data_IF_480572002224
#
_entry.id   IF_480572002224
#
_cell.length_a   1.000
_cell.length_b   1.000
_cell.length_c   1.000
_cell.angle_alpha   90.00
_cell.angle_beta   90.00
_cell.angle_gamma   90.00
#
_symmetry.space_group_name_H-M   'P 1'
#
loop_
_entity.id
_entity.type
_entity.pdbx_description
1 polymer ?
#
# COMPACT_ATOMS: atom_id res chain seq x y z
N UNK A 1 -11.08 -24.85 9.30
CA UNK A 1 -9.19 -23.99 9.35
C UNK A 1 -9.63 -23.06 8.55
N UNK A 2 -8.90 -21.78 9.97
CA UNK A 2 -8.74 -20.68 9.31
C UNK A 2 -7.79 -20.10 8.33
N UNK A 3 -7.53 -20.14 7.38
CA UNK A 3 -6.77 -19.56 6.52
C UNK A 3 -6.13 -18.29 7.17
N UNK A 4 -5.12 -17.89 7.77
CA UNK A 4 -4.53 -16.46 8.04
C UNK A 4 -3.32 -16.20 6.77
N UNK A 5 -3.93 -15.60 5.58
CA UNK A 5 -3.59 -15.07 4.76
C UNK A 5 -1.71 -14.74 5.28
N UNK A 6 -0.87 -15.37 5.19
CA UNK A 6 0.29 -14.84 5.39
C UNK A 6 0.51 -14.17 4.18
N UNK A 7 1.87 -12.96 4.22
CA UNK A 7 2.53 -12.13 3.23
C UNK A 7 3.70 -13.24 3.22
N UNK A 8 4.05 -14.17 4.20
CA UNK A 8 5.28 -14.91 4.12
C UNK A 8 5.65 -15.41 2.64
N UNK A 9 4.57 -15.60 1.83
CA UNK A 9 4.61 -16.49 0.52
C UNK A 9 5.36 -15.53 -0.50
N UNK A 10 6.51 -14.18 0.34
CA UNK A 10 7.14 -13.35 -1.04
C UNK A 10 8.26 -13.79 -1.12
N UNK A 11 8.73 -14.60 -2.25
CA UNK A 11 10.23 -14.88 -3.06
C UNK A 11 10.17 -13.70 -3.43
N UNK A 12 11.27 -12.63 -3.56
CA UNK A 12 11.86 -11.66 -4.16
C UNK A 12 12.03 -11.77 -5.43
N UNK A 13 12.61 -13.02 -5.56
CA UNK A 13 13.25 -13.22 -6.77
C UNK A 13 12.06 -13.50 -7.80
N UNK A 14 11.44 -14.67 -7.27
CA UNK A 14 10.00 -14.97 -8.12
C UNK A 14 8.71 -13.55 -8.54
N UNK A 15 9.18 -12.36 -7.56
CA UNK A 15 8.67 -10.92 -7.59
C UNK A 15 9.37 -10.20 -8.78
N UNK A 16 10.63 -10.31 -8.70
CA UNK A 16 11.40 -9.61 -9.76
C UNK A 16 11.30 -10.10 -11.23
N UNK A 17 11.07 -11.78 -11.24
CA UNK A 17 11.02 -12.23 -12.57
C UNK A 17 9.24 -12.43 -13.04
N UNK A 18 8.40 -12.03 -12.11
CA UNK A 18 7.20 -11.55 -13.24
C UNK A 18 6.49 -11.24 -12.79
N UNK A 19 6.79 -9.57 -11.64
CA UNK A 19 6.23 -8.44 -11.63
C UNK A 19 6.93 -7.02 -11.62
N UNK A 20 8.21 -7.67 -12.30
CA UNK A 20 8.70 -6.14 -13.07
C UNK A 20 7.91 -5.15 -13.66
N UNK A 21 6.80 -5.48 -14.14
CA UNK A 21 6.03 -4.56 -14.85
C UNK A 21 5.63 -3.43 -13.19
N UNK A 22 5.46 -3.69 -12.19
CA UNK A 22 5.21 -3.12 -10.95
C UNK A 22 6.35 -1.72 -10.71
N UNK A 23 7.22 -2.44 -10.78
CA UNK A 23 8.77 -1.39 -10.55
C UNK A 23 9.17 -0.92 -11.99
N UNK A 24 9.14 -1.51 -13.25
CA UNK A 24 9.43 -0.33 -14.29
C UNK A 24 9.92 0.72 -13.91
N UNK A 25 10.68 1.56 -14.73
CA UNK A 25 10.40 2.59 -14.91
C UNK A 25 9.30 4.03 -15.49
N UNK A 26 8.27 3.00 -16.52
CA UNK A 26 7.29 3.58 -17.08
C UNK A 26 6.17 3.56 -16.44
N UNK A 27 6.54 2.69 -15.44
CA UNK A 27 4.67 2.48 -14.14
C UNK A 27 5.01 3.54 -13.15
N UNK A 28 6.34 3.53 -12.35
CA UNK A 28 6.63 4.28 -11.38
C UNK A 28 6.55 5.85 -11.84
N UNK A 29 6.95 6.05 -12.66
CA UNK A 29 7.40 7.46 -13.19
C UNK A 29 6.33 8.82 -12.97
N UNK A 30 4.96 8.15 -13.21
CA UNK A 30 3.80 9.36 -12.57
C UNK A 30 4.09 9.21 -11.40
N UNK A 31 3.71 8.07 -10.36
CA UNK A 31 3.93 8.77 -8.98
C UNK A 31 4.80 9.16 -8.38
N UNK A 32 6.24 8.90 -9.08
CA UNK A 32 7.21 9.83 -8.61
C UNK A 32 7.50 11.11 -9.23
N UNK A 33 6.74 11.42 -10.10
CA UNK A 33 6.24 12.69 -10.69
C UNK A 33 5.44 13.23 -9.64
N UNK A 34 4.67 12.77 -9.01
CA UNK A 34 3.73 13.54 -8.19
C UNK A 34 4.60 13.11 -6.64
N UNK A 35 5.18 12.64 -6.53
CA UNK A 35 5.87 12.65 -5.30
C UNK A 35 6.94 13.63 -5.15
N UNK A 36 7.18 14.32 -6.40
CA UNK A 36 8.43 15.19 -6.63
C UNK A 36 9.75 14.96 -5.59
N UNK A 37 10.44 14.74 -5.17
CA UNK A 37 11.56 14.34 -4.26
C UNK A 37 12.37 15.56 -4.24
N UNK A 38 12.39 15.99 -3.32
CA UNK A 38 13.95 17.23 -2.88
C UNK A 38 14.98 16.61 -2.23
N UNK A 39 16.23 16.95 -2.83
CA UNK A 39 17.35 16.71 -1.87
C UNK A 39 17.13 17.18 -0.45
N UNK A 40 17.42 16.45 0.68
CA UNK A 40 17.18 16.79 1.78
C UNK A 40 16.10 16.13 3.10
N UNK A 41 15.04 15.89 1.60
CA UNK A 41 14.04 15.58 2.43
C UNK A 41 13.94 14.29 3.15
N UNK A 42 13.27 13.92 4.24
CA UNK A 42 13.12 12.87 5.17
C UNK A 42 11.24 12.08 3.93
N UNK A 43 11.77 10.69 3.83
CA UNK A 43 10.45 10.33 2.88
C UNK A 43 10.68 8.94 3.32
N UNK A 44 9.96 8.20 3.70
CA UNK A 44 9.20 6.71 3.73
C UNK A 44 8.30 6.36 3.19
N UNK A 45 8.74 5.08 2.41
CA UNK A 45 8.24 4.21 1.49
C UNK A 45 7.54 2.98 2.31
N UNK A 46 6.27 3.11 2.73
CA UNK A 46 5.21 2.03 2.74
C UNK A 46 4.84 0.75 1.91
N UNK A 47 5.74 -0.63 2.31
CA UNK A 47 5.08 -1.13 1.37
C UNK A 47 6.25 -1.55 0.46
N UNK A 48 7.68 -1.40 0.73
CA UNK A 48 8.74 -0.92 -0.37
C UNK A 48 8.79 -2.32 -1.45
N UNK A 49 8.59 -3.76 -0.89
CA UNK A 49 8.62 -4.96 -1.77
C UNK A 49 9.80 -5.20 -1.81
N UNK A 50 10.99 -5.54 -2.95
CA UNK A 50 12.15 -5.93 -3.07
C UNK A 50 12.98 -4.39 -3.39
N UNK A 51 12.37 -3.44 -2.96
CA UNK A 51 12.91 -2.13 -3.20
C UNK A 51 13.47 -1.61 -3.52
N UNK A 52 13.34 -2.24 -4.73
CA UNK A 52 13.80 -1.13 -6.30
C UNK A 52 13.33 0.36 -6.30
N UNK A 53 12.37 0.81 -6.42
CA UNK A 53 11.92 2.17 -6.22
C UNK A 53 12.07 3.00 -4.80
N UNK A 54 12.12 2.44 -3.85
CA UNK A 54 12.98 2.54 -2.61
C UNK A 54 14.34 2.85 -2.69
N UNK A 55 15.06 2.27 -3.67
CA UNK A 55 16.24 2.57 -3.72
C UNK A 55 16.85 4.14 -4.61
N UNK A 56 15.79 4.90 -4.90
CA UNK A 56 15.31 5.88 -5.16
C UNK A 56 14.74 7.26 -4.06
N UNK A 57 15.21 6.44 -3.18
CA UNK A 57 13.61 7.25 -1.45
C UNK A 57 14.81 6.81 -0.52
N UNK A 58 15.12 8.02 0.44
CA UNK A 58 16.19 7.77 1.31
C UNK A 58 15.73 7.07 2.84
N UNK A 59 14.84 6.48 2.67
CA UNK A 59 14.32 5.74 4.14
C UNK A 59 13.82 4.27 3.98
N UNK A 60 13.84 3.01 4.11
CA UNK A 60 13.12 1.49 4.00
C UNK A 60 12.19 1.49 4.91
N UNK A 61 10.72 1.45 4.98
CA UNK A 61 9.76 0.62 6.19
C UNK A 61 9.73 -0.57 5.62
N UNK A 62 10.38 -1.56 6.23
CA UNK A 62 10.02 -3.09 6.18
C UNK A 62 9.17 -3.73 6.27
N UNK A 63 8.24 -4.97 6.06
CA UNK A 63 7.52 -5.77 6.36
C UNK A 63 6.45 -5.55 7.91
N UNK A 64 5.69 -4.52 8.05
CA UNK A 64 5.45 -4.43 8.80
C UNK A 64 3.64 -3.79 7.92
N UNK A 65 2.53 -4.17 9.46
CA UNK A 65 1.37 -4.33 8.61
C UNK A 65 0.92 -2.85 8.93
N UNK A 66 0.82 -1.85 8.00
CA UNK A 66 0.39 -0.29 7.70
C UNK A 66 -0.90 0.05 7.80
N UNK A 67 -1.94 -1.09 7.67
CA UNK A 67 -2.93 -0.40 7.87
C UNK A 67 -3.58 -0.72 9.82
N UNK A 68 -2.01 -1.15 10.44
CA UNK A 68 -2.67 -0.97 11.62
C UNK A 68 -2.38 -0.31 12.59
N UNK A 69 -2.54 1.01 11.68
CA UNK A 69 -1.58 2.77 12.77
C UNK A 69 -1.47 2.42 14.00
N UNK A 70 -1.95 2.23 14.95
CA UNK A 70 -1.37 2.32 16.56
C UNK A 70 -0.61 1.25 16.49
N UNK A 71 -0.42 0.02 16.64
CA UNK A 71 0.48 -0.72 16.47
C UNK A 71 2.41 -0.62 15.75
N UNK A 72 2.25 0.11 14.58
CA UNK A 72 3.11 1.16 14.17
C UNK A 72 3.81 1.90 15.25
N UNK A 73 2.64 3.03 14.94
CA UNK A 73 3.23 4.04 15.70
C UNK A 73 3.72 3.86 17.56
N UNK A 74 3.36 2.45 18.30
CA UNK A 74 4.09 2.20 19.56
C UNK A 74 5.25 1.33 18.78
N UNK A 75 5.45 0.50 18.02
CA UNK A 75 6.71 -0.19 17.31
C UNK A 75 7.83 1.19 16.99
N UNK A 76 7.30 2.20 16.51
CA UNK A 76 8.23 3.57 15.91
C UNK A 76 7.91 4.60 16.81
N UNK A 77 7.67 5.15 17.90
CA UNK A 77 7.28 6.22 18.46
C UNK A 77 8.16 7.03 17.58
N UNK A 78 9.28 7.26 16.86
CA UNK A 78 10.43 8.05 17.02
C UNK A 78 9.96 8.63 15.48
N UNK A 79 8.78 8.04 14.64
CA UNK A 79 8.58 8.39 13.62
C UNK A 79 7.45 9.32 13.51
N UNK A 80 7.08 9.69 14.97
CA UNK A 80 5.77 10.66 14.92
C UNK A 80 6.37 12.02 14.27
N UNK A 81 5.26 13.00 13.01
CA UNK A 81 5.25 13.85 12.65
C UNK A 81 7.28 14.00 12.30
N UNK A 82 7.30 12.96 11.26
CA UNK A 82 8.68 12.34 10.94
C UNK A 82 9.59 12.88 9.71
N UNK A 83 8.41 12.91 8.69
CA UNK A 83 8.41 12.70 7.41
C UNK A 83 8.12 13.94 7.04
N UNK A 84 8.68 13.68 5.54
CA UNK A 84 8.37 15.29 4.85
C UNK A 84 7.45 14.44 3.97
N UNK A 85 7.40 13.27 3.37
CA UNK A 85 6.45 12.84 2.23
C UNK A 85 6.64 11.22 2.90
N UNK A 86 5.62 10.40 2.30
CA UNK A 86 4.89 9.09 2.36
C UNK A 86 4.20 9.08 1.26
N UNK A 87 5.29 7.91 0.82
CA UNK A 87 5.29 6.59 -0.50
C UNK A 87 4.73 5.67 -0.42
N UNK A 88 4.32 5.46 -1.34
CA UNK A 88 3.35 3.72 -1.49
C UNK A 88 3.46 3.21 -2.77
N UNK A 89 3.80 2.61 -3.23
CA UNK A 89 3.43 1.86 -4.99
C UNK A 89 3.12 0.32 -4.96
N UNK A 90 2.01 0.51 -5.52
CA UNK A 90 1.66 -1.43 -5.02
C UNK A 90 1.13 -2.09 -4.10
N UNK A 91 0.84 -1.33 -2.87
CA UNK A 91 0.56 -1.94 -1.37
C UNK A 91 -0.61 -1.64 -0.97
N UNK A 92 -1.14 -0.52 -1.54
CA UNK A 92 -2.78 -0.10 -0.71
C UNK A 92 -4.01 -0.96 -0.68
N UNK A 93 -3.64 -1.79 -1.80
CA UNK A 93 -5.38 -2.25 -2.57
C UNK A 93 -5.08 -3.79 -1.65
N UNK A 94 -3.66 -4.12 -0.74
CA UNK A 94 -4.15 -5.15 0.41
C UNK A 94 -4.19 -4.95 1.63
N UNK A 95 -4.17 -3.30 1.86
CA UNK A 95 -4.74 -2.97 2.86
C UNK A 95 -6.44 -3.03 3.09
N UNK A 96 -7.25 -4.32 2.64
CA UNK A 96 -8.66 -4.22 2.89
C UNK A 96 -9.41 -4.09 4.00
N UNK A 97 -8.33 -4.59 5.18
CA UNK A 97 -8.93 -5.06 6.67
C UNK A 97 -9.30 -3.38 7.56
N UNK A 98 -8.24 -2.30 6.95
CA UNK A 98 -8.77 -1.13 7.31
C UNK A 98 -7.49 -0.15 6.28
N UNK A 99 -8.34 0.26 5.36
CA UNK A 99 -8.19 1.37 4.76
C UNK A 99 -8.52 2.74 5.27
N UNK A 100 -8.75 2.78 6.23
CA UNK A 100 -8.25 4.21 7.08
C UNK A 100 -7.56 4.35 8.04
N UNK A 101 -6.93 3.15 8.29
CA UNK A 101 -5.76 2.87 9.25
C UNK A 101 -4.45 3.62 8.45
N UNK A 102 -5.07 3.00 7.01
CA UNK A 102 -3.36 3.61 6.28
C UNK A 102 -3.49 5.01 6.14
N UNK A 103 -4.49 5.30 6.24
CA UNK A 103 -4.94 7.06 6.32
C UNK A 103 -4.16 7.56 7.64
N UNK A 104 -4.94 7.28 8.67
CA UNK A 104 -4.49 7.55 10.35
C UNK A 104 -3.20 7.54 10.35
N UNK A 105 -2.32 6.33 9.84
CA UNK A 105 -0.99 6.31 9.90
C UNK A 105 0.21 6.85 9.06
N UNK A 106 -0.61 7.40 8.13
CA UNK A 106 -0.15 8.21 6.87
C UNK A 106 0.10 9.96 7.32
N UNK A 107 -0.62 10.01 7.62
CA UNK A 107 -1.10 11.33 8.51
C UNK A 107 -0.09 11.47 10.20
N UNK A 108 -0.08 10.62 11.03
CA UNK A 108 0.47 10.12 12.25
C UNK A 108 2.05 10.62 11.45
N UNK A 109 2.52 10.11 10.34
CA UNK A 109 4.34 10.20 10.20
C UNK A 109 4.08 11.18 9.39
N UNK A 110 3.25 12.31 8.51
CA UNK A 110 3.94 13.24 8.27
C UNK A 110 3.78 14.46 9.03
N UNK A 111 5.49 15.46 8.67
CA UNK A 111 5.29 16.64 9.65
C UNK A 111 4.06 17.70 9.05
N UNK A 112 3.70 18.62 9.39
CA UNK A 112 2.80 19.73 8.90
C UNK A 112 3.46 20.33 7.96
N UNK A 113 2.60 19.94 6.72
CA UNK A 113 2.39 20.54 5.58
C UNK A 113 3.26 19.30 4.45
N UNK A 114 3.47 18.44 5.38
CA UNK A 114 4.11 17.53 4.18
C UNK A 114 2.96 17.08 3.41
N UNK A 115 3.63 15.25 2.77
CA UNK A 115 2.90 15.42 1.26
C UNK A 115 2.41 13.95 1.28
N UNK A 116 1.44 13.13 0.86
CA UNK A 116 1.59 11.54 0.35
C UNK A 116 1.20 11.79 -1.45
N UNK A 117 2.19 10.90 -1.99
CA UNK A 117 2.14 9.82 -2.97
C UNK A 117 2.01 8.26 -3.25
N UNK A 118 0.95 7.81 -4.00
CA UNK A 118 0.72 6.96 -3.94
C UNK A 118 0.14 6.22 -5.14
N UNK A 119 0.43 5.03 -5.46
CA UNK A 119 -0.54 4.12 -6.66
C UNK A 119 -1.03 2.95 -5.97
N UNK A 120 -2.16 2.34 -6.35
CA UNK A 120 -2.37 0.80 -6.87
C UNK A 120 -3.61 0.29 -7.26
N UNK A 121 -3.79 -1.26 -7.35
CA UNK A 121 -4.82 -1.29 -8.14
C UNK A 121 -6.40 -0.49 -7.83
N UNK A 122 -6.93 -0.35 -8.61
CA UNK A 122 -8.04 0.54 -8.83
C UNK A 122 -9.53 0.05 -9.25
N UNK A 123 -10.31 0.05 -9.18
CA UNK A 123 -12.02 -0.49 -9.84
C UNK A 123 -11.65 -1.05 -10.75
N UNK A 124 -11.77 -2.41 -11.17
CA UNK A 124 -11.81 -3.65 -12.12
C UNK A 124 -10.65 -3.47 -12.57
N UNK A 125 -9.71 -3.74 -11.43
CA UNK A 125 -8.29 -4.44 -11.66
C UNK A 125 -8.11 -5.53 -11.40
N UNK A 126 -7.65 -6.67 -12.01
CA UNK A 126 -7.86 -7.95 -12.58
C UNK A 126 -8.68 -8.77 -12.21
N UNK A 127 -9.89 -7.69 -13.32
CA UNK A 127 -11.24 -8.44 -12.71
C UNK A 127 -11.33 -10.05 -13.67
N UNK A 128 -10.65 -9.96 -14.52
CA UNK A 128 -10.98 -11.38 -15.14
C UNK A 128 -10.18 -12.58 -14.62
N UNK A 129 -9.19 -12.54 -13.71
CA UNK A 129 -8.41 -13.40 -13.45
C UNK A 129 -8.76 -13.25 -11.23
N UNK A 130 -9.50 -12.44 -11.51
CA UNK A 130 -10.36 -12.37 -10.03
C UNK A 130 -11.75 -13.34 -10.18
N UNK A 131 -12.63 -12.89 -11.32
CA UNK A 131 -13.75 -13.35 -11.59
C UNK A 131 -13.27 -15.12 -11.59
N UNK A 132 -12.54 -15.71 -12.43
CA UNK A 132 -12.11 -17.00 -12.60
C UNK A 132 -11.75 -17.89 -11.07
N UNK A 133 -11.24 -16.91 -10.61
CA UNK A 133 -10.90 -17.43 -9.36
C UNK A 133 -11.99 -17.71 -8.22
N UNK A 134 -12.94 -16.70 -8.22
CA UNK A 134 -14.25 -16.25 -7.60
C UNK A 134 -15.33 -17.88 -7.78
N UNK A 135 -15.45 -17.69 -9.19
CA UNK A 135 -16.11 -19.07 -9.84
C UNK A 135 -15.65 -20.47 -9.62
N UNK A 136 -14.59 -20.79 -9.56
CA UNK A 136 -13.08 -21.72 -9.17
C UNK A 136 -13.68 -21.89 -7.54
N UNK A 137 -13.71 -21.28 -6.82
CA UNK A 137 -13.55 -21.12 -5.56
C UNK A 137 -15.50 -21.37 -5.62
N UNK A 138 -16.17 -21.17 -6.15
CA UNK A 138 -17.53 -21.40 -5.38
C UNK A 138 -18.18 -22.93 -5.92
N UNK A 139 -17.65 -22.96 -7.33
CA UNK A 139 -17.48 -24.62 -7.22
C UNK A 139 -17.32 -25.50 -6.46
N UNK A 140 -16.38 -24.86 -4.88
CA UNK A 140 -16.54 -26.11 -4.14
C UNK A 140 -16.87 -25.79 -3.09
N UNK A 141 -17.93 -25.01 -3.28
CA UNK A 141 -18.99 -24.90 -2.50
C UNK A 141 -18.88 -23.58 -0.73
N UNK A 142 -17.10 -22.72 -0.87
CA UNK A 142 -16.66 -21.73 -0.51
C UNK A 142 -17.39 -20.47 -1.04
N UNK A 143 -17.55 -19.61 -0.16
CA UNK A 143 -17.55 -18.09 -0.18
C UNK A 143 -16.45 -17.83 -0.21
N UNK A 144 -16.20 -16.98 -1.63
CA UNK A 144 -14.76 -16.38 -2.00
C UNK A 144 -14.62 -14.83 -1.78
N UNK A 145 -15.63 -14.15 -1.09
CA UNK A 145 -15.56 -13.11 -0.65
C UNK A 145 -14.49 -12.79 0.61
N UNK A 146 -14.28 -13.79 1.66
CA UNK A 146 -13.60 -14.11 2.27
C UNK A 146 -12.36 -14.31 1.99
N UNK A 147 -11.86 -14.59 1.11
CA UNK A 147 -10.92 -15.08 0.75
C UNK A 147 -10.05 -13.91 -0.19
N UNK A 148 -10.73 -13.32 -0.28
CA UNK A 148 -10.58 -12.00 -1.40
C UNK A 148 -9.63 -10.97 -0.82
N UNK A 149 -8.15 -10.78 -0.70
CA UNK A 149 -7.39 -10.01 0.12
C UNK A 149 -7.88 -8.13 -0.64
N UNK A 150 -8.03 -8.54 -1.50
CA UNK A 150 -7.90 -7.00 -2.56
C UNK A 150 -9.31 -6.12 -2.58
N UNK A 151 -8.66 -4.77 -1.81
CA UNK A 151 -9.32 -3.36 -2.00
C UNK A 151 -9.31 -2.75 -3.18
N UNK A 152 -10.30 -2.74 -4.61
CA UNK A 152 -10.33 -1.53 -5.61
C UNK A 152 -11.10 -1.41 -5.57
N UNK A 153 -11.18 0.02 -4.91
CA UNK A 153 -12.19 1.35 -5.38
C UNK A 153 -12.02 1.79 -5.86
N UNK A 154 -13.07 2.18 -6.59
CA UNK A 154 -13.39 3.62 -7.44
C UNK A 154 -12.24 4.86 -6.78
N UNK A 155 -12.13 5.97 -7.12
CA UNK A 155 -11.51 7.16 -6.80
C UNK A 155 -12.29 7.72 -6.02
N UNK A 156 -13.93 7.84 -6.89
CA UNK A 156 -14.33 8.55 -5.14
C UNK A 156 -15.10 7.84 -4.05
N UNK A 157 -14.78 6.45 -4.32
CA UNK A 157 -14.70 5.39 -2.79
C UNK A 157 -13.33 5.82 -2.30
N UNK A 158 -12.08 5.86 -2.57
CA UNK A 158 -11.17 5.96 -2.06
C UNK A 158 -11.12 7.83 -1.38
N UNK A 159 -11.49 8.97 -2.06
CA UNK A 159 -11.52 10.05 -1.89
C UNK A 159 -12.54 9.44 -0.32
N UNK A 160 -13.60 9.34 -0.14
CA UNK A 160 -14.00 9.34 1.25
C UNK A 160 -13.23 8.72 1.74
N UNK A 161 -12.39 7.51 2.01
CA UNK A 161 -11.69 7.25 3.06
C UNK A 161 -10.29 8.49 3.02
N UNK A 162 -9.95 9.46 2.29
CA UNK A 162 -8.72 9.98 1.94
C UNK A 162 -9.84 11.46 2.97
N UNK A 163 -11.18 11.52 2.71
CA UNK A 163 -11.44 12.88 4.01
C UNK A 163 -11.12 13.05 5.18
N UNK A 164 -11.01 11.46 5.27
CA UNK A 164 -10.25 11.06 7.20
C UNK A 164 -9.27 12.57 6.67
N UNK A 165 -8.41 12.08 6.17
CA UNK A 165 -6.81 12.63 6.32
C UNK A 165 -6.99 14.28 6.73
N UNK A 166 -8.71 14.93 6.27
CA UNK A 166 -8.80 16.36 6.27
C UNK A 166 -9.13 16.28 7.54
N UNK A 167 -9.84 15.41 8.34
CA UNK A 167 -10.29 15.72 10.00
C UNK A 167 -9.21 15.47 11.06
N UNK A 168 -8.32 14.66 11.01
CA UNK A 168 -7.25 15.05 11.85
C UNK A 168 -6.20 16.13 11.50
N UNK A 169 -6.04 17.00 13.11
CA UNK A 169 -5.12 17.81 12.82
C UNK A 169 -3.63 17.68 12.78
#
# INVERSE_FOLDING_TARGET
MSHKPSLMNHDPNAYRTHASFVFSAANSAPVLRLLNPKPGEKIIDLGCGTGEITIAIKEVVGDQDIQAAESFAKAHPEYESAFDAVFTSATLHWCKDSPEGVVQLINWLLRPGGRMAFEFGGFGNACGVRAALHHTIRAKGINPIHLDPWYFPTANQYEKVKSLYDEYP
#
